data_IF_905320875832
#
_entry.id   IF_905320875832
#
_cell.length_a   1.000
_cell.length_b   1.000
_cell.length_c   1.000
_cell.angle_alpha   90.00
_cell.angle_beta   90.00
_cell.angle_gamma   90.00
#
_symmetry.space_group_name_H-M   'P 1'
#
loop_
_entity.id
_entity.type
_entity.pdbx_description
1 polymer ?
#
# COMPACT_ATOMS: atom_id res chain seq x y z
N UNK A 1 43.55 1.28 -1.83
CA UNK A 1 41.99 0.98 -3.36
C UNK A 1 42.17 -0.76 -3.59
N UNK A 2 43.18 -0.99 -3.56
CA UNK A 2 43.15 -2.74 -4.15
C UNK A 2 42.86 -3.65 -3.11
N UNK A 3 43.01 -3.23 -1.73
CA UNK A 3 42.88 -4.27 -0.38
C UNK A 3 41.32 -3.23 -0.21
N UNK A 4 41.15 -1.67 -0.35
CA UNK A 4 39.56 -1.64 0.03
C UNK A 4 38.47 -2.01 -0.59
N UNK A 5 38.54 -2.16 -2.01
CA UNK A 5 37.90 -2.63 -2.58
C UNK A 5 36.92 -4.21 -2.36
N UNK A 6 38.07 -5.34 -2.10
CA UNK A 6 37.66 -6.42 -1.60
C UNK A 6 37.06 -6.73 -0.57
N UNK A 7 37.50 -6.04 0.19
CA UNK A 7 36.78 -5.77 1.76
C UNK A 7 35.64 -5.26 1.67
N UNK A 8 35.54 -3.98 0.88
CA UNK A 8 34.17 -3.10 1.19
C UNK A 8 33.56 -4.20 -0.03
N UNK A 9 33.57 -4.31 -0.61
CA UNK A 9 32.48 -5.71 -1.40
C UNK A 9 31.96 -7.07 -0.17
N UNK A 10 33.22 -7.60 0.39
CA UNK A 10 32.98 -8.57 1.22
C UNK A 10 32.09 -7.90 2.48
N UNK A 11 32.31 -7.12 3.54
CA UNK A 11 31.23 -6.16 3.93
C UNK A 11 30.38 -5.53 3.32
N UNK A 12 29.85 -4.91 2.56
CA UNK A 12 28.32 -4.80 1.55
C UNK A 12 27.88 -6.33 1.65
N UNK A 13 28.17 -7.39 1.33
CA UNK A 13 27.62 -8.08 1.08
C UNK A 13 27.08 -8.47 2.26
N UNK A 14 27.67 -9.07 3.29
CA UNK A 14 27.36 -9.18 4.73
C UNK A 14 26.32 -8.19 5.50
N UNK A 15 26.67 -7.18 5.16
CA UNK A 15 25.35 -6.51 5.73
C UNK A 15 23.88 -6.83 4.78
N UNK A 16 24.24 -6.81 3.38
CA UNK A 16 23.15 -7.09 2.64
C UNK A 16 22.33 -8.65 2.92
N UNK A 17 22.98 -9.47 3.41
CA UNK A 17 22.41 -10.70 2.99
C UNK A 17 22.21 -10.50 4.95
N UNK A 18 22.40 -10.14 5.65
CA UNK A 18 21.95 -9.76 7.24
C UNK A 18 20.49 -8.78 7.33
N UNK A 19 20.48 -8.00 6.13
CA UNK A 19 19.08 -7.36 5.74
C UNK A 19 18.20 -8.09 5.22
N UNK A 20 18.27 -8.70 4.15
CA UNK A 20 17.74 -9.50 3.08
C UNK A 20 16.48 -9.74 3.77
N UNK A 21 17.08 -10.88 5.23
CA UNK A 21 15.87 -11.86 5.69
C UNK A 21 14.83 -11.03 6.49
N UNK A 22 15.27 -10.02 6.97
CA UNK A 22 14.75 -8.58 7.81
C UNK A 22 13.45 -8.26 6.66
N UNK A 23 13.94 -7.65 5.48
CA UNK A 23 12.92 -7.15 4.21
C UNK A 23 12.39 -8.02 3.61
N UNK A 24 12.95 -9.18 2.91
CA UNK A 24 11.66 -10.13 1.89
C UNK A 24 11.20 -11.23 2.96
N UNK A 25 12.06 -11.66 4.55
CA UNK A 25 11.46 -12.72 4.78
C UNK A 25 10.02 -13.22 5.07
N UNK A 26 8.76 -11.82 4.87
CA UNK A 26 7.56 -11.73 5.58
C UNK A 26 7.13 -11.45 4.09
N UNK A 27 7.21 -11.07 2.94
CA UNK A 27 6.47 -10.99 1.73
C UNK A 27 6.34 -12.80 1.33
N UNK A 28 4.97 -12.67 1.65
CA UNK A 28 4.33 -14.61 1.55
C UNK A 28 4.81 -14.56 -0.03
N UNK A 29 5.64 -15.97 -0.27
CA UNK A 29 5.91 -16.57 -1.35
C UNK A 29 7.07 -16.07 -2.09
N UNK A 30 7.53 -15.31 -1.14
CA UNK A 30 9.37 -14.99 -1.95
C UNK A 30 10.44 -15.41 -0.78
N UNK A 31 11.04 -16.83 -1.79
CA UNK A 31 12.17 -17.34 -1.18
C UNK A 31 13.36 -16.12 -1.28
N UNK A 32 14.12 -16.31 0.32
CA UNK A 32 14.98 -16.09 0.92
C UNK A 32 16.34 -16.04 -0.02
N UNK A 33 16.50 -15.69 -1.17
CA UNK A 33 17.90 -15.61 -1.78
C UNK A 33 18.49 -14.71 -1.72
N UNK A 34 19.83 -14.91 -1.14
CA UNK A 34 20.97 -13.65 -1.21
C UNK A 34 21.06 -13.80 -2.12
N UNK A 35 21.33 -12.61 -3.13
CA UNK A 35 21.93 -12.93 -4.66
C UNK A 35 23.59 -12.69 -4.74
N UNK A 36 24.34 -13.67 -5.07
CA UNK A 36 25.54 -13.69 -5.29
C UNK A 36 25.91 -13.39 -7.09
N UNK A 37 25.58 -12.42 -7.53
CA UNK A 37 25.47 -12.43 -8.83
C UNK A 37 26.87 -11.58 -8.94
N UNK A 38 27.71 -12.34 -9.98
CA UNK A 38 28.63 -11.82 -10.20
C UNK A 38 29.21 -10.69 -10.94
N UNK A 39 27.88 -10.24 -11.80
CA UNK A 39 27.79 -8.78 -12.24
C UNK A 39 27.30 -7.55 -11.40
N UNK A 40 26.50 -7.83 -10.12
CA UNK A 40 26.64 -6.81 -9.62
C UNK A 40 27.74 -6.30 -8.60
N UNK A 41 28.37 -7.85 -8.54
CA UNK A 41 30.15 -7.34 -7.49
C UNK A 41 30.84 -6.78 -9.06
N UNK A 42 31.42 -7.48 -10.14
CA UNK A 42 31.57 -6.75 -11.09
C UNK A 42 31.32 -5.31 -11.19
N UNK A 43 30.12 -4.95 -11.44
CA UNK A 43 29.53 -3.73 -11.23
C UNK A 43 30.18 -2.55 -10.46
N UNK A 44 29.53 -3.13 -9.11
CA UNK A 44 29.99 -2.43 -7.82
C UNK A 44 31.63 -1.74 -7.71
N UNK A 45 32.58 -3.10 -8.13
CA UNK A 45 33.97 -3.21 -8.43
C UNK A 45 34.58 -2.06 -9.09
N UNK A 46 33.93 -1.58 -10.44
CA UNK A 46 33.95 -0.72 -11.07
C UNK A 46 33.69 0.46 -11.14
N UNK A 47 32.71 0.92 -10.67
CA UNK A 47 32.13 2.35 -9.72
C UNK A 47 33.05 2.85 -8.46
N UNK A 48 33.73 1.91 -7.53
CA UNK A 48 34.17 2.31 -6.84
C UNK A 48 35.57 2.56 -7.32
N UNK A 49 35.99 1.55 -8.38
CA UNK A 49 37.37 1.84 -9.45
C UNK A 49 37.25 2.90 -9.87
N UNK A 50 36.28 3.17 -10.58
CA UNK A 50 35.94 5.03 -11.31
C UNK A 50 36.36 6.38 -10.50
N UNK A 51 35.60 5.42 -9.02
CA UNK A 51 35.44 6.99 -8.27
C UNK A 51 36.68 7.27 -7.20
N UNK A 52 37.57 6.34 -7.05
CA UNK A 52 38.70 6.37 -6.95
C UNK A 52 39.72 6.58 -7.94
N UNK A 53 39.83 6.54 -9.31
CA UNK A 53 40.75 7.25 -10.17
C UNK A 53 39.96 8.21 -10.43
N UNK A 54 39.17 8.72 -10.13
CA UNK A 54 38.51 10.03 -10.70
C UNK A 54 39.25 11.33 -9.31
N UNK A 55 38.66 10.55 -8.46
CA UNK A 55 39.14 11.64 -6.94
C UNK A 55 40.81 11.55 -6.41
N UNK A 56 41.67 10.33 -7.16
CA UNK A 56 43.44 10.52 -7.35
C UNK A 56 43.83 11.36 -8.23
N UNK A 57 42.64 11.94 -9.73
CA UNK A 57 43.33 12.25 -10.77
C UNK A 57 43.92 13.81 -10.65
N UNK A 58 43.34 14.56 -9.46
CA UNK A 58 44.21 15.74 -9.57
C UNK A 58 45.16 15.54 -8.39
N UNK A 59 45.47 14.86 -7.30
CA UNK A 59 46.22 14.81 -6.64
C UNK A 59 47.21 13.97 -7.09
N UNK A 60 46.71 13.42 -8.04
CA UNK A 60 48.16 12.67 -8.85
C UNK A 60 48.81 13.40 -10.09
N UNK A 61 48.41 14.34 -10.48
CA UNK A 61 48.72 15.19 -11.17
C UNK A 61 49.97 16.25 -10.94
N UNK A 62 49.28 16.92 -9.68
CA UNK A 62 49.89 17.64 -8.87
C UNK A 62 51.21 16.98 -8.47
N UNK A 63 50.83 15.80 -7.65
CA UNK A 63 52.42 14.87 -7.37
C UNK A 63 53.23 14.99 -8.56
N UNK A 64 53.03 14.75 -9.66
CA UNK A 64 53.74 14.47 -11.32
C UNK A 64 54.07 15.42 -11.78
N UNK A 65 54.11 16.51 -11.38
CA UNK A 65 54.51 17.96 -11.39
C UNK A 65 55.08 18.78 -10.30
N UNK A 66 55.48 18.01 -9.30
CA UNK A 66 56.38 18.59 -8.59
C UNK A 66 57.91 17.91 -8.32
N UNK A 67 58.43 19.17 -7.89
CA UNK A 67 60.20 18.44 -7.72
C UNK A 67 60.89 17.46 -6.72
N UNK A 68 61.68 16.72 -6.66
CA UNK A 68 62.05 15.96 -5.48
C UNK A 68 62.11 17.31 -4.23
N UNK A 69 63.20 18.35 -4.83
CA UNK A 69 63.77 19.41 -4.03
C UNK A 69 62.33 20.26 -3.50
N UNK A 70 60.70 20.49 -4.32
CA UNK A 70 60.10 21.13 -3.53
C UNK A 70 59.42 20.38 -3.33
N UNK A 71 59.04 18.84 -3.47
CA UNK A 71 58.54 18.04 -2.57
C UNK A 71 58.27 18.22 -0.94
N UNK A 72 60.07 18.06 -0.89
CA UNK A 72 60.63 18.31 0.65
C UNK A 72 60.26 19.86 1.37
N UNK A 73 59.80 20.74 0.32
CA UNK A 73 59.80 22.29 0.92
C UNK A 73 58.39 22.65 0.97
N UNK A 74 57.25 21.51 0.59
CA UNK A 74 56.07 21.74 0.04
C UNK A 74 55.22 21.61 1.45
N UNK A 75 54.54 23.20 1.35
CA UNK A 75 53.71 23.21 2.80
C UNK A 75 52.38 23.53 2.32
N UNK A 76 51.62 22.75 2.49
CA UNK A 76 50.30 22.71 1.86
C UNK A 76 49.41 24.06 2.66
N UNK A 77 49.48 24.89 2.08
CA UNK A 77 48.69 26.36 2.50
C UNK A 77 49.94 27.44 2.36
N UNK A 78 49.20 28.53 1.69
CA UNK A 78 49.13 29.89 1.07
C UNK A 78 50.14 30.62 0.04
N UNK A 79 49.49 30.64 -1.36
CA UNK A 79 49.07 31.59 -2.03
C UNK A 79 48.25 32.55 -1.14
N UNK A 80 48.45 32.73 0.03
CA UNK A 80 47.42 34.28 0.20
C UNK A 80 48.36 35.71 0.68
N UNK A 81 48.77 36.14 -0.91
CA UNK A 81 48.92 37.41 -0.85
C UNK A 81 48.80 38.08 0.57
N UNK A 82 49.61 38.55 1.32
CA UNK A 82 49.50 39.07 3.36
C UNK A 82 49.35 40.46 2.51
N UNK A 83 48.06 41.00 2.82
CA UNK A 83 47.98 42.52 3.22
C UNK A 83 48.35 42.39 4.55
N UNK A 84 49.54 43.19 5.27
CA UNK A 84 49.48 43.76 5.91
C UNK A 84 49.19 44.63 6.54
N UNK A 85 47.99 44.42 7.03
CA UNK A 85 46.81 45.26 7.82
C UNK A 85 47.35 45.50 9.30
N UNK A 86 47.67 46.39 10.11
CA UNK A 86 47.78 46.74 11.16
C UNK A 86 46.66 47.13 11.38
N UNK A 87 46.37 45.61 12.67
CA UNK A 87 44.94 46.17 13.69
C UNK A 87 46.37 45.18 14.98
N UNK A 88 46.70 46.36 16.12
CA UNK A 88 46.89 46.36 17.69
C UNK A 88 45.43 46.24 18.18
N UNK A 89 45.95 45.00 18.70
CA UNK A 89 45.25 45.39 20.28
C UNK A 89 43.56 44.68 20.35
N UNK A 90 43.54 43.22 20.16
CA UNK A 90 42.78 42.93 21.18
C UNK A 90 42.99 41.28 21.73
N UNK A 91 42.73 40.77 22.77
CA UNK A 91 43.86 39.54 23.16
C UNK A 91 43.03 38.28 22.04
N UNK A 92 44.45 37.68 22.05
CA UNK A 92 43.96 36.17 20.78
C UNK A 92 42.96 35.72 21.43
N UNK A 93 41.95 35.63 21.82
CA UNK A 93 40.62 34.30 22.16
C UNK A 93 40.77 33.34 21.64
N UNK A 94 39.89 31.90 21.54
CA UNK A 94 40.31 31.08 21.46
C UNK A 94 39.54 30.72 20.08
N UNK A 95 38.54 31.39 20.40
CA UNK A 95 37.07 31.79 19.48
C UNK A 95 37.93 32.37 18.30
N UNK A 96 38.50 33.35 18.23
CA UNK A 96 39.40 34.17 17.12
C UNK A 96 40.41 33.34 16.19
N UNK A 97 40.83 32.41 16.89
CA UNK A 97 41.90 31.54 16.03
C UNK A 97 41.42 30.23 15.78
N UNK A 98 40.49 29.90 15.92
CA UNK A 98 39.24 28.93 15.84
C UNK A 98 38.84 29.15 13.89
N UNK A 99 38.36 30.74 14.43
CA UNK A 99 38.16 31.07 12.97
C UNK A 99 38.50 31.82 12.27
N UNK A 100 40.08 32.26 12.52
CA UNK A 100 41.35 32.48 11.48
C UNK A 100 41.93 31.24 10.89
N UNK A 101 41.56 30.13 11.68
CA UNK A 101 42.24 28.87 11.20
C UNK A 101 41.40 27.90 9.77
N UNK A 102 39.70 28.03 10.39
CA UNK A 102 38.86 27.98 9.59
C UNK A 102 38.54 28.21 7.72
N UNK A 103 39.26 29.75 8.29
CA UNK A 103 39.61 30.70 6.94
C UNK A 103 40.86 30.60 6.35
N UNK A 104 41.62 30.01 6.68
CA UNK A 104 43.16 29.38 6.05
C UNK A 104 42.77 28.21 5.27
N UNK A 105 42.13 27.28 5.26
CA UNK A 105 41.46 26.31 4.13
C UNK A 105 39.79 26.17 3.93
N UNK A 106 39.60 27.54 3.55
CA UNK A 106 37.82 27.54 2.97
C UNK A 106 37.91 26.46 2.18
N UNK A 107 38.05 26.19 1.27
CA UNK A 107 37.92 24.98 0.44
C UNK A 107 37.67 23.72 1.07
N UNK A 108 38.41 22.89 2.00
CA UNK A 108 38.26 21.80 3.23
C UNK A 108 37.61 22.11 4.07
N UNK A 109 37.33 23.60 4.44
CA UNK A 109 36.14 23.93 5.63
C UNK A 109 34.70 23.80 4.70
N UNK A 110 34.86 24.44 3.85
CA UNK A 110 33.45 23.98 3.27
C UNK A 110 32.90 22.97 3.05
N UNK A 111 33.80 21.79 2.68
CA UNK A 111 33.32 20.70 2.39
C UNK A 111 33.28 19.75 3.81
N UNK A 112 34.08 19.86 4.82
CA UNK A 112 33.49 19.55 6.07
C UNK A 112 32.31 19.99 6.60
N UNK A 113 32.03 21.38 6.78
CA UNK A 113 30.95 21.97 7.41
C UNK A 113 29.42 20.91 6.40
N UNK A 114 29.62 20.74 5.14
CA UNK A 114 28.42 20.49 3.98
C UNK A 114 28.48 18.92 4.59
N UNK A 115 29.05 17.90 4.83
CA UNK A 115 29.09 16.85 4.81
C UNK A 115 28.50 16.80 6.58
N UNK A 116 29.09 17.53 7.29
CA UNK A 116 28.30 17.58 8.41
C UNK A 116 27.39 17.93 8.87
N UNK A 117 26.86 18.99 8.11
CA UNK A 117 25.42 19.17 7.90
C UNK A 117 24.52 18.19 7.48
N UNK A 118 25.23 17.76 6.02
CA UNK A 118 24.60 16.68 5.67
C UNK A 118 24.43 15.30 5.91
N UNK A 119 25.09 14.95 7.05
CA UNK A 119 24.83 13.50 8.39
C UNK A 119 24.09 13.73 9.26
N UNK A 120 24.06 15.37 9.79
CA UNK A 120 22.89 15.65 10.75
C UNK A 120 21.25 15.84 10.04
N UNK A 121 21.38 15.90 8.64
CA UNK A 121 19.77 16.20 8.09
C UNK A 121 19.21 14.71 7.80
N UNK A 122 20.56 13.95 7.32
CA UNK A 122 20.18 12.43 7.11
C UNK A 122 19.54 12.03 8.20
N UNK A 123 20.32 12.20 9.85
CA UNK A 123 20.10 11.05 11.04
C UNK A 123 18.71 12.53 11.08
N UNK A 124 18.56 13.28 11.24
CA UNK A 124 16.97 14.01 11.94
C UNK A 124 16.13 13.31 10.67
N UNK A 125 15.76 13.58 9.53
CA UNK A 125 15.12 13.05 8.57
C UNK A 125 15.27 11.62 8.68
N UNK A 126 15.94 10.60 9.23
CA UNK A 126 15.55 8.93 9.38
C UNK A 126 15.08 8.90 10.92
N UNK A 127 15.16 9.58 11.97
CA UNK A 127 14.41 9.54 13.29
C UNK A 127 13.28 9.88 13.29
N UNK A 128 12.93 11.46 12.79
CA UNK A 128 11.93 12.17 12.62
C UNK A 128 10.89 11.32 11.62
N UNK A 129 11.31 10.25 10.52
CA UNK A 129 10.07 9.42 9.68
C UNK A 129 10.32 8.49 10.63
N UNK A 130 10.83 7.82 11.70
CA UNK A 130 11.07 6.56 12.20
C UNK A 130 9.99 6.82 13.50
N UNK A 131 10.21 7.90 13.94
CA UNK A 131 9.51 8.61 15.24
C UNK A 131 8.50 9.64 14.87
N UNK A 132 7.99 10.24 13.91
CA UNK A 132 6.57 10.57 13.44
C UNK A 132 5.84 9.39 13.12
N UNK A 133 5.91 8.49 12.63
CA UNK A 133 4.79 7.40 12.15
C UNK A 133 3.69 7.04 13.15
N UNK A 134 2.82 6.90 12.61
CA UNK A 134 1.38 6.40 14.04
C UNK A 134 1.32 5.57 13.38
N UNK A 135 1.33 4.27 14.22
CA UNK A 135 1.43 2.87 13.46
C UNK A 135 0.04 2.24 13.64
N UNK A 136 -0.99 3.60 14.93
CA UNK A 136 -2.71 2.99 14.89
C UNK A 136 -3.33 3.73 13.95
N UNK A 137 -2.97 4.41 13.19
CA UNK A 137 -3.56 5.38 12.11
C UNK A 137 -3.32 4.53 10.56
N UNK A 138 -2.06 3.70 10.81
CA UNK A 138 -1.43 2.99 9.46
C UNK A 138 -2.26 1.84 9.41
N UNK A 139 -2.45 0.92 10.67
CA UNK A 139 -2.96 -0.40 11.15
C UNK A 139 -4.21 -0.22 10.84
N UNK A 140 -5.01 1.36 10.72
CA UNK A 140 -6.66 1.50 11.20
C UNK A 140 -6.69 1.40 9.57
N UNK A 141 -5.98 1.82 8.71
CA UNK A 141 -5.97 1.67 7.54
C UNK A 141 -6.02 0.04 6.40
N UNK A 142 -5.89 -0.59 7.11
CA UNK A 142 -5.62 -2.18 7.10
C UNK A 142 -6.66 -2.81 7.49
N UNK A 143 -7.11 -2.65 8.93
CA UNK A 143 -8.03 -3.33 9.38
C UNK A 143 -8.90 -2.36 10.65
N UNK A 144 -9.90 -2.94 10.69
CA UNK A 144 -10.65 -2.30 12.11
C UNK A 144 -11.09 -3.59 12.94
N UNK A 145 -9.68 -4.67 12.73
CA UNK A 145 -10.67 -5.70 14.17
C UNK A 145 -8.57 -6.71 14.14
N UNK A 146 -9.48 -7.04 15.43
CA UNK A 146 -7.60 -7.96 15.83
C UNK A 146 -7.37 -9.06 14.85
N UNK A 147 -8.50 -9.92 13.84
CA UNK A 147 -8.35 -10.98 13.16
C UNK A 147 -9.00 -10.58 12.03
N UNK A 148 -9.10 -11.40 11.12
CA UNK A 148 -10.04 -11.43 9.64
C UNK A 148 -9.82 -12.97 9.26
N UNK A 149 -10.42 -14.02 9.23
CA UNK A 149 -10.56 -15.09 8.62
C UNK A 149 -11.47 -14.88 7.32
N UNK A 150 -10.46 -16.01 6.13
CA UNK A 150 -11.40 -15.69 4.66
C UNK A 150 -10.61 -16.50 4.23
N UNK A 151 -11.27 -17.26 3.31
CA UNK A 151 -11.04 -17.59 1.58
C UNK A 151 -9.35 -17.17 1.39
N UNK A 152 -8.23 -17.53 1.24
CA UNK A 152 -7.24 -17.07 0.59
C UNK A 152 -7.19 -16.35 -0.33
N UNK A 153 -7.94 -16.34 -1.61
CA UNK A 153 -8.27 -15.64 -2.43
C UNK A 153 -8.85 -14.35 -2.05
N UNK A 154 -9.43 -14.27 -0.95
CA UNK A 154 -9.71 -12.71 -0.73
C UNK A 154 -8.58 -12.34 -0.23
N UNK A 155 -7.84 -12.49 0.30
CA UNK A 155 -6.50 -11.40 0.39
C UNK A 155 -5.28 -10.99 -0.83
N UNK A 156 -5.46 -12.06 -1.65
CA UNK A 156 -4.94 -11.31 -2.88
C UNK A 156 -5.76 -9.68 -3.98
N UNK A 157 -4.92 -9.12 -3.92
CA UNK A 157 -4.94 -7.88 -4.42
C UNK A 157 -5.63 -8.02 -6.07
N UNK A 158 -6.31 -8.01 -6.46
CA UNK A 158 -6.74 -7.69 -8.08
C UNK A 158 -7.03 -9.26 -8.67
N UNK A 159 -7.46 -10.16 -7.53
CA UNK A 159 -7.96 -11.34 -7.61
C UNK A 159 -9.26 -11.33 -8.25
N UNK A 160 -9.89 -12.80 -8.09
CA UNK A 160 -11.47 -12.95 -8.84
C UNK A 160 -12.65 -12.18 -7.70
N UNK A 161 -13.42 -11.96 -8.13
CA UNK A 161 -14.57 -11.49 -7.93
C UNK A 161 -15.16 -12.58 -6.81
N UNK A 162 -15.57 -11.90 -5.26
CA UNK A 162 -16.39 -13.31 -4.49
C UNK A 162 -17.54 -14.22 -5.43
N UNK A 163 -17.28 -15.19 -5.74
CA UNK A 163 -18.10 -16.37 -5.58
C UNK A 163 -18.28 -17.07 -4.68
N UNK A 164 -19.33 -17.84 -4.69
CA UNK A 164 -19.50 -19.39 -4.10
C UNK A 164 -18.32 -20.26 -3.26
N UNK A 165 -17.62 -20.43 -4.30
CA UNK A 165 -16.15 -21.25 -4.21
C UNK A 165 -15.43 -20.59 -3.38
N UNK A 166 -15.55 -19.01 -2.64
CA UNK A 166 -14.84 -18.29 -1.72
C UNK A 166 -15.22 -18.19 -0.63
N UNK A 167 -16.85 -18.49 -0.38
CA UNK A 167 -17.59 -18.65 1.02
C UNK A 167 -16.72 -18.91 2.07
N UNK A 168 -16.24 -18.15 3.03
CA UNK A 168 -15.90 -19.09 4.29
C UNK A 168 -16.98 -20.27 4.73
N UNK A 169 -16.97 -21.05 5.28
CA UNK A 169 -17.55 -22.22 5.62
C UNK A 169 -17.84 -21.87 7.18
N UNK A 170 -18.95 -22.05 7.45
CA UNK A 170 -19.50 -21.58 8.82
C UNK A 170 -18.79 -22.64 10.04
N UNK A 171 -18.72 -23.67 9.63
CA UNK A 171 -18.13 -24.58 10.13
C UNK A 171 -16.81 -24.05 11.30
N UNK A 172 -15.75 -23.26 10.07
CA UNK A 172 -14.66 -22.65 10.04
C UNK A 172 -14.86 -21.50 11.15
N UNK A 173 -15.93 -20.58 11.34
CA UNK A 173 -16.37 -19.61 12.36
C UNK A 173 -16.88 -20.18 12.94
N UNK A 174 -17.67 -21.28 13.76
CA UNK A 174 -18.27 -22.10 14.90
C UNK A 174 -16.72 -22.70 15.66
N UNK A 175 -15.62 -23.03 14.54
CA UNK A 175 -14.53 -23.39 15.58
C UNK A 175 -13.49 -23.18 16.23
N UNK A 176 -13.48 -21.52 15.41
CA UNK A 176 -12.82 -20.01 15.72
C UNK A 176 -13.10 -19.69 17.30
N UNK A 177 -15.14 -19.50 16.81
CA UNK A 177 -15.53 -18.97 18.21
C UNK A 177 -15.35 -19.88 18.97
N UNK A 178 -15.33 -21.18 19.14
CA UNK A 178 -15.46 -22.49 20.23
C UNK A 178 -13.72 -22.42 20.85
N UNK A 179 -12.72 -21.48 20.59
CA UNK A 179 -11.56 -21.80 20.41
C UNK A 179 -11.68 -21.02 21.80
N UNK A 180 -12.31 -20.12 22.03
CA UNK A 180 -12.52 -18.66 23.45
C UNK A 180 -11.75 -17.82 22.74
N UNK A 181 -11.50 -16.34 24.14
CA UNK A 181 -11.23 -15.67 23.99
C UNK A 181 -11.46 -14.14 22.97
N UNK A 182 -12.45 -14.84 22.26
CA UNK A 182 -13.12 -13.90 21.49
C UNK A 182 -13.81 -12.93 22.35
N UNK A 183 -13.48 -11.41 22.05
CA UNK A 183 -14.48 -10.50 22.50
C UNK A 183 -15.49 -9.96 21.66
N UNK A 184 -15.34 -9.63 20.33
CA UNK A 184 -16.51 -9.52 19.80
C UNK A 184 -16.17 -10.22 18.45
N UNK A 185 -16.74 -10.03 17.39
CA UNK A 185 -16.76 -10.39 16.11
C UNK A 185 -18.46 -10.83 15.48
N UNK A 186 -17.56 -10.70 13.82
CA UNK A 186 -18.91 -10.81 13.02
C UNK A 186 -18.68 -11.08 11.39
N UNK A 187 -19.56 -11.86 10.95
CA UNK A 187 -19.51 -11.89 9.68
C UNK A 187 -20.11 -11.05 8.69
N UNK A 188 -19.32 -10.86 7.38
CA UNK A 188 -19.58 -9.82 6.61
C UNK A 188 -19.87 -10.98 5.16
N UNK A 189 -21.03 -11.00 4.71
CA UNK A 189 -21.29 -11.84 3.10
C UNK A 189 -21.14 -10.77 2.24
N UNK A 190 -20.39 -11.82 1.36
CA UNK A 190 -20.61 -11.39 -0.36
C UNK A 190 -22.00 -11.88 -1.34
N UNK A 191 -22.21 -10.77 -2.08
CA UNK A 191 -23.09 -11.26 -2.86
C UNK A 191 -22.72 -11.95 -4.19
N UNK A 192 -22.87 -13.17 -4.10
CA UNK A 192 -22.50 -14.02 -5.14
C UNK A 192 -23.44 -13.68 -6.51
N UNK A 193 -24.60 -13.57 -6.67
CA UNK A 193 -25.82 -13.46 -7.89
C UNK A 193 -24.87 -11.58 -7.90
N UNK A 194 -24.99 -11.54 -9.47
CA UNK A 194 -24.74 -10.18 -10.18
C UNK A 194 -25.85 -9.37 -9.67
N UNK A 195 -25.23 -8.02 -9.85
CA UNK A 195 -25.88 -6.68 -9.17
C UNK A 195 -25.08 -5.62 -9.88
N UNK A 196 -26.25 -4.94 -10.45
CA UNK A 196 -26.27 -3.67 -11.73
C UNK A 196 -26.72 -2.25 -10.68
N UNK A 197 -25.88 -1.32 -10.82
CA UNK A 197 -26.49 -0.06 -10.62
C UNK A 197 -26.74 1.14 -12.14
N UNK A 198 -26.92 1.85 -11.43
CA UNK A 198 -27.44 2.66 -12.99
C UNK A 198 -26.75 3.77 -12.38
N UNK A 199 -26.21 4.13 -13.74
CA UNK A 199 -24.72 5.58 -13.79
C UNK A 199 -25.12 6.21 -14.92
N UNK A 200 -24.51 7.52 -14.91
CA UNK A 200 -24.55 8.53 -16.30
C UNK A 200 -23.50 7.95 -16.98
N UNK A 201 -23.29 8.10 -18.14
CA UNK A 201 -22.31 7.54 -19.10
C UNK A 201 -21.28 8.58 -18.48
N UNK A 202 -21.11 9.60 -18.60
CA UNK A 202 -20.21 10.82 -18.25
C UNK A 202 -19.20 10.35 -16.68
N UNK A 203 -20.05 9.97 -15.70
CA UNK A 203 -19.31 9.12 -14.56
C UNK A 203 -18.57 7.71 -14.87
N UNK A 204 -19.35 7.15 -15.70
CA UNK A 204 -18.35 5.58 -16.38
C UNK A 204 -17.13 6.44 -16.90
N UNK A 205 -17.14 7.41 -18.02
CA UNK A 205 -16.14 7.49 -18.65
C UNK A 205 -15.51 8.27 -18.02
N UNK A 206 -15.45 8.81 -16.88
CA UNK A 206 -14.20 9.80 -15.93
C UNK A 206 -13.83 8.46 -14.83
N UNK A 207 -14.20 7.57 -15.11
CA UNK A 207 -13.75 6.20 -13.67
C UNK A 207 -12.61 5.72 -14.94
N UNK A 208 -13.00 4.93 -15.64
CA UNK A 208 -12.55 3.91 -16.48
C UNK A 208 -12.14 4.83 -17.74
N UNK A 209 -11.63 6.14 -18.27
CA UNK A 209 -11.18 6.74 -18.85
C UNK A 209 -9.50 7.07 -18.19
N UNK A 210 -9.16 6.63 -17.17
CA UNK A 210 -8.14 6.62 -16.29
C UNK A 210 -6.66 5.93 -17.05
N UNK A 211 -7.57 4.79 -17.66
CA UNK A 211 -6.69 3.15 -17.81
C UNK A 211 -7.25 3.31 -19.60
N UNK A 212 -8.12 3.26 -20.05
CA UNK A 212 -8.53 2.92 -21.00
C UNK A 212 -8.69 4.23 -22.29
N UNK A 213 -8.49 3.88 -23.47
CA UNK A 213 -8.28 5.05 -24.59
C UNK A 213 -9.98 5.35 -24.68
N UNK A 214 -10.35 6.08 -25.92
CA UNK A 214 -11.49 7.04 -26.39
C UNK A 214 -11.99 5.50 -26.95
N UNK A 215 -11.58 5.04 -27.85
CA UNK A 215 -12.27 3.81 -28.89
C UNK A 215 -11.98 2.79 -28.19
N UNK A 216 -11.46 2.51 -26.78
CA UNK A 216 -11.76 1.10 -25.81
C UNK A 216 -13.21 1.67 -25.36
N UNK A 217 -13.55 2.83 -24.46
CA UNK A 217 -14.67 3.22 -24.04
C UNK A 217 -15.71 3.41 -25.23
N UNK A 218 -15.69 3.62 -25.97
CA UNK A 218 -16.88 3.44 -27.35
C UNK A 218 -17.28 1.90 -27.26
N UNK A 219 -16.14 1.08 -27.39
CA UNK A 219 -17.08 -0.17 -27.58
C UNK A 219 -17.50 -0.82 -26.31
N UNK A 220 -16.37 -0.07 -24.88
CA UNK A 220 -17.28 -0.68 -24.14
C UNK A 220 -18.87 -0.37 -23.78
N UNK A 221 -18.75 0.96 -23.38
CA UNK A 221 -20.43 1.46 -23.55
C UNK A 221 -21.10 1.15 -24.35
N UNK A 222 -20.79 1.12 -25.47
CA UNK A 222 -21.68 0.35 -26.86
C UNK A 222 -21.94 -1.37 -26.70
N UNK A 223 -21.68 -1.81 -25.77
CA UNK A 223 -22.31 -3.12 -25.02
C UNK A 223 -22.61 -3.03 -23.54
N UNK A 224 -22.99 -1.65 -23.42
CA UNK A 224 -23.46 -2.12 -22.34
C UNK A 224 -25.16 -2.15 -22.13
N UNK A 225 -25.97 -2.67 -21.29
CA UNK A 225 -27.11 -2.16 -20.90
C UNK A 225 -28.04 -0.67 -20.77
N UNK A 226 -29.22 -0.13 -21.19
CA UNK A 226 -29.51 1.09 -20.90
C UNK A 226 -30.85 1.22 -20.34
N UNK A 227 -31.03 2.00 -19.29
CA UNK A 227 -32.26 2.10 -18.91
C UNK A 227 -33.07 2.81 -19.83
N UNK A 228 -34.30 3.54 -20.05
CA UNK A 228 -35.33 4.29 -20.76
C UNK A 228 -34.78 5.79 -20.60
N UNK A 229 -34.38 6.34 -19.26
CA UNK A 229 -33.96 7.52 -18.86
C UNK A 229 -32.40 7.13 -19.47
N UNK A 230 -31.92 6.56 -20.15
CA UNK A 230 -30.37 6.66 -20.67
C UNK A 230 -29.37 6.30 -19.35
N UNK A 231 -29.63 5.76 -18.55
CA UNK A 231 -28.42 5.62 -17.66
C UNK A 231 -27.83 3.92 -17.95
N UNK A 232 -26.47 3.68 -17.71
CA UNK A 232 -26.25 2.56 -18.42
C UNK A 232 -26.03 1.83 -16.93
N UNK A 233 -26.70 0.25 -17.22
CA UNK A 233 -26.52 -0.54 -16.44
C UNK A 233 -25.17 -1.26 -16.11
N UNK A 234 -23.98 -0.99 -15.24
CA UNK A 234 -22.69 -1.06 -14.75
C UNK A 234 -22.94 -2.25 -13.26
N UNK A 235 -22.26 -3.19 -13.11
CA UNK A 235 -21.88 -4.09 -12.10
C UNK A 235 -21.35 -3.29 -10.82
N UNK A 236 -22.40 -3.71 -10.25
CA UNK A 236 -22.06 -3.43 -8.60
C UNK A 236 -21.75 -4.19 -7.57
N UNK A 237 -21.04 -3.77 -6.33
CA UNK A 237 -20.18 -4.92 -5.37
C UNK A 237 -21.65 -4.58 -4.14
N UNK A 238 -22.06 -5.48 -4.13
CA UNK A 238 -23.21 -5.58 -2.68
C UNK A 238 -22.45 -6.49 -1.67
N UNK A 239 -22.65 -5.68 -0.22
CA UNK A 239 -22.11 -6.66 0.83
C UNK A 239 -22.82 -6.45 2.13
N UNK A 240 -22.82 -7.18 2.48
CA UNK A 240 -23.92 -7.52 4.03
C UNK A 240 -22.86 -7.05 5.16
N UNK A 241 -23.43 -6.79 6.35
CA UNK A 241 -22.33 -6.46 7.42
C UNK A 241 -23.03 -6.52 8.59
N UNK A 242 -22.75 -7.25 9.66
CA UNK A 242 -22.97 -7.41 10.72
C UNK A 242 -22.29 -6.76 11.48
N UNK A 243 -22.62 -6.11 12.74
CA UNK A 243 -22.83 -4.64 13.23
C UNK A 243 -21.12 -4.80 13.84
N UNK A 244 -20.53 -5.85 14.24
CA UNK A 244 -19.06 -5.61 14.48
C UNK A 244 -18.64 -5.26 13.50
N UNK A 245 -18.53 -5.61 12.11
CA UNK A 245 -17.81 -5.22 11.36
C UNK A 245 -18.52 -3.33 10.56
N UNK A 246 -19.32 -3.14 10.57
CA UNK A 246 -20.65 -2.08 10.24
C UNK A 246 -20.03 -0.61 11.17
N UNK A 247 -19.89 -1.12 12.46
CA UNK A 247 -20.03 -0.03 13.40
C UNK A 247 -18.57 0.29 13.66
N UNK A 248 -17.43 -0.15 12.70
CA UNK A 248 -16.37 0.09 13.15
C UNK A 248 -15.73 0.48 11.80
N UNK A 249 -16.72 1.25 10.67
CA UNK A 249 -15.96 1.54 9.32
C UNK A 249 -16.01 3.49 9.58
N UNK A 250 -15.30 3.68 8.95
CA UNK A 250 -14.85 5.32 9.38
C UNK A 250 -16.09 5.97 8.14
N UNK A 251 -17.02 6.33 9.36
CA UNK A 251 -18.38 7.60 8.37
C UNK A 251 -18.05 9.21 7.80
N UNK A 252 -17.65 9.31 6.75
CA UNK A 252 -16.99 10.20 5.92
C UNK A 252 -18.22 11.32 6.39
N UNK A 253 -19.90 10.88 5.98
CA UNK A 253 -21.09 11.64 5.73
C UNK A 253 -22.10 10.55 5.90
N UNK A 254 -23.00 11.29 6.90
CA UNK A 254 -24.21 10.85 6.83
C UNK A 254 -24.10 10.38 8.64
N UNK A 255 -25.23 8.77 8.53
CA UNK A 255 -25.29 8.39 9.55
C UNK A 255 -25.73 6.74 9.58
N UNK A 256 -24.74 5.85 9.75
CA UNK A 256 -24.68 4.41 9.77
C UNK A 256 -25.22 3.91 10.22
N UNK A 257 -25.61 4.20 11.63
CA UNK A 257 -26.73 3.57 12.61
C UNK A 257 -28.15 3.27 11.61
N UNK A 258 -28.62 4.17 10.70
CA UNK A 258 -29.63 4.03 9.79
C UNK A 258 -29.77 3.17 8.86
N UNK A 259 -29.08 1.74 8.81
CA UNK A 259 -28.85 1.11 8.45
C UNK A 259 -29.85 0.01 9.16
N UNK A 260 -29.83 -0.20 10.33
CA UNK A 260 -30.68 -0.97 11.15
C UNK A 260 -32.06 -0.21 11.41
N UNK A 261 -32.24 0.69 10.19
CA UNK A 261 -34.14 1.22 11.25
C UNK A 261 -34.64 0.77 10.39
N UNK A 262 -35.92 0.34 11.34
CA UNK A 262 -36.90 -0.51 10.63
C UNK A 262 -38.14 0.13 9.89
N UNK A 263 -38.77 -0.40 8.77
CA UNK A 263 -38.92 0.69 7.73
C UNK A 263 -38.97 0.99 6.50
N UNK A 264 -37.20 1.27 6.63
CA UNK A 264 -36.34 1.92 5.14
C UNK A 264 -35.98 0.89 4.72
N UNK A 265 -35.58 1.33 3.46
CA UNK A 265 -34.05 0.11 2.57
C UNK A 265 -33.01 1.05 2.64
N UNK A 266 -31.87 1.12 3.35
CA UNK A 266 -30.87 1.75 3.72
C UNK A 266 -29.40 1.51 3.25
N UNK A 267 -28.67 1.80 2.17
CA UNK A 267 -27.48 1.39 2.35
C UNK A 267 -26.30 2.47 2.45
N UNK A 268 -25.14 2.18 2.70
CA UNK A 268 -24.13 2.95 2.66
C UNK A 268 -23.20 2.94 0.97
N UNK A 269 -23.15 4.24 0.87
CA UNK A 269 -21.72 3.90 -0.40
C UNK A 269 -20.47 3.94 -0.10
N UNK A 270 -19.61 3.13 -0.65
CA UNK A 270 -18.17 3.24 -0.05
C UNK A 270 -17.50 4.13 -1.01
N UNK A 271 -16.61 5.03 -0.32
CA UNK A 271 -15.77 6.35 -0.69
C UNK A 271 -13.81 5.98 -0.16
N UNK A 272 -13.76 6.20 -1.44
CA UNK A 272 -12.20 6.54 -0.93
C UNK A 272 -11.80 7.83 -0.33
N UNK A 273 -10.92 7.64 1.06
CA UNK A 273 -10.50 9.30 0.91
C UNK A 273 -9.08 9.79 0.83
N UNK A 274 -8.86 10.90 0.53
CA UNK A 274 -7.73 11.55 0.55
C UNK A 274 -6.80 11.60 1.21
N UNK A 275 -5.17 11.84 1.11
CA UNK A 275 -4.36 11.37 1.99
C UNK A 275 -4.69 12.41 3.50
N UNK A 276 -5.63 13.44 3.71
CA UNK A 276 -6.21 14.40 4.90
C UNK A 276 -7.34 13.44 5.53
N UNK A 277 -7.64 12.39 4.85
CA UNK A 277 -9.23 11.35 5.34
C UNK A 277 -10.49 12.02 5.05
N UNK A 278 -10.24 12.53 4.05
CA UNK A 278 -11.42 13.16 3.23
C UNK A 278 -12.02 12.78 2.31
N UNK A 279 -13.86 12.54 1.79
CA UNK A 279 -13.90 11.55 1.03
C UNK A 279 -13.91 12.03 -0.52
N UNK A 280 -13.14 11.57 -0.89
CA UNK A 280 -13.08 11.88 -2.33
C UNK A 280 -14.17 11.29 -3.18
N UNK A 281 -14.57 12.84 -3.46
CA UNK A 281 -16.12 12.91 -4.65
C UNK A 281 -16.04 12.27 -5.57
N UNK A 282 -14.92 11.94 -6.11
CA UNK A 282 -15.01 11.83 -7.55
C UNK A 282 -15.00 10.12 -7.40
N UNK A 283 -14.67 9.43 -6.77
CA UNK A 283 -14.21 7.92 -6.45
C UNK A 283 -15.83 7.72 -6.03
N UNK A 284 -17.10 7.63 -6.48
CA UNK A 284 -18.42 7.10 -6.12
C UNK A 284 -19.47 8.10 -6.63
N UNK A 285 -20.52 8.06 -7.38
CA UNK A 285 -21.16 8.92 -7.72
C UNK A 285 -22.20 8.59 -6.69
N UNK A 286 -23.27 7.89 -6.40
CA UNK A 286 -23.87 7.86 -5.20
C UNK A 286 -23.73 9.08 -3.81
N UNK A 287 -24.76 10.00 -3.88
CA UNK A 287 -24.90 10.65 -2.51
C UNK A 287 -25.29 10.64 -1.14
N UNK A 288 -25.07 11.65 -0.34
CA UNK A 288 -26.01 10.97 0.88
C UNK A 288 -27.38 11.60 0.79
N UNK A 289 -28.52 11.39 0.92
CA UNK A 289 -29.43 10.91 1.04
C UNK A 289 -30.27 10.89 -0.61
N UNK A 290 -29.50 10.56 -1.56
CA UNK A 290 -29.94 9.82 -2.75
C UNK A 290 -30.64 8.41 -2.67
N UNK A 291 -32.03 8.50 -3.45
CA UNK A 291 -32.86 7.14 -3.63
C UNK A 291 -32.14 6.68 -4.79
N UNK A 292 -31.60 5.43 -5.03
CA UNK A 292 -30.62 4.20 -5.92
C UNK A 292 -31.28 3.36 -5.92
N UNK A 293 -31.70 2.58 -7.54
CA UNK A 293 -32.23 1.30 -7.48
C UNK A 293 -30.84 0.58 -8.03
N UNK A 294 -30.69 -0.79 -7.13
CA UNK A 294 -29.75 -1.70 -7.44
C UNK A 294 -30.65 -2.98 -7.93
N UNK A 295 -30.31 -3.06 -9.14
CA UNK A 295 -30.72 -4.45 -9.63
C UNK A 295 -29.90 -5.98 -9.24
N UNK A 296 -30.86 -6.62 -8.30
CA UNK A 296 -30.15 -7.93 -8.40
C UNK A 296 -30.87 -9.00 -9.29
N UNK A 297 -29.91 -9.23 -10.24
CA UNK A 297 -29.93 -10.04 -11.19
C UNK A 297 -30.05 -11.59 -11.23
N UNK A 298 -31.55 -12.40 -11.33
CA UNK A 298 -31.05 -13.83 -11.72
C UNK A 298 -30.75 -14.36 -12.88
N UNK A 299 -31.04 -13.58 -13.96
CA UNK A 299 -30.69 -14.23 -14.94
C UNK A 299 -30.28 -13.24 -16.27
N UNK A 300 -28.90 -13.55 -16.92
CA UNK A 300 -28.51 -12.63 -17.94
C UNK A 300 -29.23 -13.24 -19.72
N UNK A 301 -29.37 -12.97 -20.73
CA UNK A 301 -29.44 -13.09 -22.18
C UNK A 301 -28.04 -12.48 -22.77
N UNK A 302 -27.38 -13.50 -22.99
CA UNK A 302 -25.72 -13.07 -24.07
C UNK A 302 -26.84 -13.30 -25.18
N UNK A 303 -25.98 -11.97 -26.26
CA UNK A 303 -26.42 -11.89 -27.73
C UNK A 303 -25.61 -10.93 -28.35
N UNK A 304 -25.63 -11.14 -29.47
CA UNK A 304 -24.34 -10.46 -30.51
C UNK A 304 -25.48 -9.17 -30.82
N UNK A 305 -24.22 -8.15 -30.33
CA UNK A 305 -24.86 -6.33 -30.47
C UNK A 305 -24.97 -5.99 -32.01
N UNK A 306 -24.06 -6.98 -33.21
CA UNK A 306 -24.32 -6.61 -34.59
C UNK A 306 -25.15 -7.13 -34.92
N UNK A 307 -26.16 -8.27 -34.74
CA UNK A 307 -26.62 -9.44 -35.34
C UNK A 307 -27.65 -9.56 -34.39
N UNK A 308 -28.11 -9.58 -33.15
CA UNK A 308 -29.22 -9.49 -32.31
C UNK A 308 -29.50 -11.21 -32.18
N UNK A 309 -28.17 -12.05 -32.60
CA UNK A 309 -28.57 -13.45 -32.74
C UNK A 309 -28.26 -13.64 -30.75
N UNK A 310 -28.94 -14.39 -30.43
CA UNK A 310 -28.93 -14.91 -28.96
C UNK A 310 -28.22 -15.81 -28.82
N UNK A 311 -27.23 -15.98 -27.72
CA UNK A 311 -25.94 -17.33 -27.14
C UNK A 311 -27.14 -18.35 -26.22
N UNK A 312 -26.76 -19.47 -26.05
CA UNK A 312 -27.53 -19.92 -24.88
C UNK A 312 -26.78 -20.08 -23.61
N UNK A 313 -26.09 -19.72 -23.55
CA UNK A 313 -25.54 -19.33 -21.95
C UNK A 313 -24.07 -18.42 -22.77
N UNK A 314 -23.18 -17.95 -21.45
CA UNK A 314 -21.99 -17.59 -21.84
C UNK A 314 -21.09 -18.51 -22.19
N UNK A 315 -21.09 -19.39 -21.46
CA UNK A 315 -20.85 -21.05 -22.53
C UNK A 315 -20.42 -21.33 -24.05
N UNK A 316 -22.00 -20.45 -24.66
CA UNK A 316 -21.62 -20.90 -26.01
C UNK A 316 -21.54 -19.73 -27.25
N UNK A 317 -20.61 -18.50 -26.40
CA UNK A 317 -20.06 -17.53 -27.32
C UNK A 317 -18.78 -17.98 -28.16
N UNK A 318 -19.49 -17.40 -28.95
CA UNK A 318 -18.01 -18.62 -29.92
C UNK A 318 -16.50 -17.23 -29.58
N UNK A 319 -15.20 -18.39 -29.75
CA UNK A 319 -14.37 -17.54 -29.70
C UNK A 319 -14.13 -16.54 -30.47
N UNK A 320 -13.82 -15.07 -29.83
CA UNK A 320 -13.89 -13.60 -30.42
C UNK A 320 -15.05 -13.17 -31.17
N UNK A 321 -16.22 -13.72 -31.02
CA UNK A 321 -17.14 -13.50 -31.17
C UNK A 321 -17.82 -11.79 -30.48
N UNK A 322 -18.41 -10.76 -30.88
CA UNK A 322 -18.85 -9.73 -30.01
C UNK A 322 -20.35 -10.47 -29.44
N UNK A 323 -20.09 -9.98 -28.23
CA UNK A 323 -21.43 -10.14 -27.41
C UNK A 323 -21.57 -8.93 -26.65
N UNK A 324 -22.75 -8.96 -25.82
CA UNK A 324 -23.32 -8.41 -25.03
C UNK A 324 -24.10 -8.88 -24.04
N UNK A 325 -24.24 -8.63 -22.91
CA UNK A 325 -25.28 -8.95 -21.68
C UNK A 325 -25.96 -8.18 -21.77
N UNK A 326 -27.65 -8.81 -21.26
CA UNK A 326 -28.88 -7.73 -20.98
C UNK A 326 -29.65 -8.72 -19.57
N UNK A 327 -30.00 -7.92 -18.46
CA UNK A 327 -31.01 -8.49 -17.76
C UNK A 327 -32.02 -8.85 -17.78
N UNK A 328 -32.93 -9.82 -18.41
CA UNK A 328 -33.90 -10.78 -18.55
C UNK A 328 -34.96 -11.36 -17.71
N UNK A 329 -34.53 -11.84 -16.58
CA UNK A 329 -35.10 -11.72 -15.24
C UNK A 329 -33.82 -10.73 -13.98
N UNK A 330 -35.16 -9.85 -12.94
CA UNK A 330 -34.45 -9.28 -12.16
C UNK A 330 -35.24 -8.65 -11.57
N UNK A 331 -34.37 -8.39 -10.23
CA UNK A 331 -35.73 -7.68 -8.55
C UNK A 331 -35.17 -6.55 -8.80
N UNK A 332 -35.49 -5.07 -9.00
CA UNK A 332 -35.29 -3.34 -8.70
C UNK A 332 -35.62 -3.72 -7.54
N UNK A 333 -34.72 -3.24 -6.50
CA UNK A 333 -34.85 -1.96 -5.18
C UNK A 333 -34.44 -0.89 -5.07
N UNK A 334 -35.37 -0.14 -4.81
CA UNK A 334 -34.76 1.29 -4.30
C UNK A 334 -34.35 1.23 -2.58
N UNK A 335 -33.14 1.95 -3.06
CA UNK A 335 -32.41 2.19 -1.08
C UNK A 335 -32.66 3.24 -1.43
N UNK A 336 -32.13 4.24 0.05
CA UNK A 336 -31.81 5.67 0.39
C UNK A 336 -30.46 5.39 0.86
N UNK A 337 -29.14 6.19 0.60
CA UNK A 337 -28.35 6.14 0.75
C UNK A 337 -28.10 7.10 2.24
N UNK A 338 -28.01 6.47 3.22
CA UNK A 338 -27.97 6.92 4.62
C UNK A 338 -26.28 7.46 4.94
N UNK A 339 -25.11 6.79 4.49
CA UNK A 339 -23.87 6.91 4.92
C UNK A 339 -22.95 7.32 3.72
N UNK A 340 -22.13 7.67 3.49
CA UNK A 340 -20.83 7.57 3.01
C UNK A 340 -19.87 7.18 3.74
N UNK A 341 -19.05 5.62 3.52
CA UNK A 341 -18.26 5.17 4.26
C UNK A 341 -16.56 5.10 3.36
N UNK A 342 -15.67 4.95 4.37
CA UNK A 342 -14.69 3.75 3.89
C UNK A 342 -14.12 3.01 4.64
N UNK A 343 -13.83 1.97 3.91
CA UNK A 343 -13.53 0.61 4.42
C UNK A 343 -12.41 0.31 4.42
N UNK A 344 -11.40 0.16 5.70
CA UNK A 344 -10.58 -0.58 6.00
C UNK A 344 -10.13 -1.79 4.93
N UNK A 345 -9.14 -1.67 4.15
CA UNK A 345 -8.31 -2.53 2.86
C UNK A 345 -8.63 -4.23 3.26
N UNK A 346 -8.21 -4.39 4.34
CA UNK A 346 -8.64 -5.79 4.56
C UNK A 346 -10.43 -6.30 4.56
N UNK A 347 -11.28 -5.23 5.02
CA UNK A 347 -12.56 -5.57 4.79
C UNK A 347 -13.65 -4.85 3.69
N UNK A 348 -12.50 -4.78 2.17
CA UNK A 348 -12.99 -4.26 1.34
C UNK A 348 -13.06 -5.54 0.64
N UNK A 349 -13.60 -5.53 -0.14
CA UNK A 349 -13.81 -6.44 -1.24
C UNK A 349 -12.38 -6.67 -2.36
N UNK A 350 -11.88 -5.71 -1.91
CA UNK A 350 -10.03 -6.22 -3.13
C UNK A 350 -10.26 -6.02 -4.45
N UNK A 351 -11.03 -5.87 -5.29
CA UNK A 351 -11.21 -5.88 -6.67
C UNK A 351 -11.98 -4.25 -6.98
N UNK A 352 -11.11 -4.17 -8.44
CA UNK A 352 -11.22 -3.15 -8.63
C UNK A 352 -12.17 -2.79 -9.63
N UNK A 353 -13.33 -1.91 -10.30
CA UNK A 353 -13.86 -1.76 -11.29
C UNK A 353 -15.28 -2.06 -11.22
N UNK A 354 -15.86 -1.88 -10.08
CA UNK A 354 -17.32 -1.44 -9.54
C UNK A 354 -17.19 -1.05 -8.33
N UNK A 355 -18.75 -0.09 -8.25
CA UNK A 355 -18.80 0.84 -6.83
C UNK A 355 -19.81 -0.15 -5.82
N UNK A 356 -18.94 -0.04 -4.67
CA UNK A 356 -19.00 -0.50 -3.53
C UNK A 356 -20.52 -0.28 -2.68
N UNK A 357 -21.04 -1.18 -2.20
CA UNK A 357 -22.37 -0.36 -1.72
C UNK A 357 -22.55 -1.43 -0.22
N UNK A 358 -22.71 -0.87 0.55
CA UNK A 358 -23.02 -2.19 2.23
C UNK A 358 -24.47 -2.13 2.57
N UNK A 359 -25.05 -3.40 2.80
CA UNK A 359 -26.23 -3.06 3.47
C UNK A 359 -25.67 -3.65 4.92
N UNK A 360 -26.80 -3.36 5.90
CA UNK A 360 -26.54 -4.20 7.16
C UNK A 360 -27.46 -6.01 6.43
N UNK A 361 -26.68 -6.86 7.97
CA UNK A 361 -26.62 -8.11 7.37
C UNK A 361 -28.29 -8.77 7.07
N UNK A 362 -29.12 -8.20 8.14
CA UNK A 362 -30.76 -8.81 7.73
C UNK A 362 -31.09 -8.42 6.19
N UNK A 363 -31.13 -7.02 6.50
CA UNK A 363 -31.61 -6.83 4.87
C UNK A 363 -31.04 -7.08 3.52
N UNK A 364 -29.39 -7.22 4.09
CA UNK A 364 -28.64 -8.09 2.60
C UNK A 364 -29.24 -9.21 2.72
N UNK A 365 -29.17 -10.26 3.27
CA UNK A 365 -29.95 -11.40 3.34
C UNK A 365 -31.36 -11.63 3.15
N UNK A 366 -32.06 -10.77 3.52
CA UNK A 366 -33.42 -10.67 2.92
C UNK A 366 -33.76 -10.50 1.26
N UNK A 367 -33.00 -9.06 0.88
CA UNK A 367 -32.59 -9.16 -0.34
C UNK A 367 -32.34 -9.81 -1.81
N UNK A 368 -31.17 -10.33 -1.15
CA UNK A 368 -30.27 -10.99 -1.99
C UNK A 368 -30.53 -12.76 -1.95
N UNK A 369 -31.39 -12.92 -0.65
CA UNK A 369 -31.30 -14.46 -0.41
C UNK A 369 -30.21 -15.53 -0.76
N UNK A 370 -29.34 -14.54 -0.41
CA UNK A 370 -27.76 -15.76 -0.19
C UNK A 370 -27.06 -15.17 1.15
N UNK A 371 -26.36 -16.28 1.83
CA UNK A 371 -25.57 -16.50 3.04
C UNK A 371 -24.32 -16.49 2.95
N UNK A 372 -23.51 -16.68 1.61
CA UNK A 372 -22.67 -16.75 1.28
C UNK A 372 -21.21 -15.75 2.18
N UNK A 373 -20.78 -16.60 3.56
CA UNK A 373 -19.93 -15.20 4.41
C UNK A 373 -18.32 -15.68 3.45
N UNK A 374 -18.31 -14.40 3.25
CA UNK A 374 -16.41 -13.20 2.68
C UNK A 374 -15.91 -13.54 3.44
N UNK A 375 -16.30 -13.08 5.11
CA UNK A 375 -14.80 -12.73 6.03
C UNK A 375 -15.56 -13.15 7.05
N UNK A 376 -14.79 -13.04 8.13
CA UNK A 376 -15.57 -13.24 9.87
C UNK A 376 -14.40 -12.39 10.39
N UNK A 377 -14.91 -11.14 10.76
CA UNK A 377 -13.72 -10.51 11.34
C UNK A 377 -13.82 -10.48 13.00
N UNK A 378 -12.95 -10.44 14.05
CA UNK A 378 -12.96 -10.31 15.17
C UNK A 378 -11.57 -10.05 16.15
N UNK A 379 -12.44 -9.65 17.38
CA UNK A 379 -11.32 -9.16 18.51
C UNK A 379 -11.24 -10.27 19.61
N UNK A 380 -10.24 -9.92 20.15
CA UNK A 380 -9.65 -10.92 20.67
C UNK A 380 -9.10 -10.42 22.10
N UNK A 381 -8.99 -10.82 23.69
CA UNK A 381 -8.78 -10.28 24.69
C UNK A 381 -6.98 -10.20 24.42
N UNK A 382 -6.38 -9.69 24.67
CA UNK A 382 -4.97 -8.91 25.22
C UNK A 382 -3.48 -10.06 25.05
N UNK A 383 -4.46 -11.16 26.38
CA UNK A 383 -3.83 -12.23 26.66
C UNK A 383 -3.83 -13.48 25.75
N UNK A 384 -5.12 -13.36 24.91
CA UNK A 384 -5.20 -14.17 23.65
C UNK A 384 -4.98 -14.45 22.58
N UNK A 385 -4.13 -12.97 22.24
CA UNK A 385 -3.57 -13.20 20.69
C UNK A 385 -2.63 -13.74 20.46
N UNK A 386 -1.40 -14.13 20.77
CA UNK A 386 -0.42 -15.12 20.35
C UNK A 386 -1.13 -16.26 20.66
N UNK A 387 -2.10 -16.78 20.99
CA UNK A 387 -2.39 -18.54 21.45
C UNK A 387 -3.73 -18.21 19.89
N UNK A 388 -4.47 -17.63 19.52
CA UNK A 388 -5.06 -17.09 18.62
C UNK A 388 -4.53 -17.67 16.88
N UNK A 389 -3.64 -16.35 17.10
CA UNK A 389 -2.68 -16.65 16.21
C UNK A 389 -1.89 -17.79 15.66
N UNK A 390 -1.47 -18.65 16.81
CA UNK A 390 -1.05 -19.55 16.59
C UNK A 390 -2.05 -20.98 16.25
N UNK A 391 -3.03 -20.86 16.58
CA UNK A 391 -4.28 -21.54 16.32
C UNK A 391 -4.73 -21.38 15.06
N UNK A 392 -4.93 -20.26 14.02
CA UNK A 392 -4.97 -19.83 13.09
C UNK A 392 -4.05 -19.91 12.00
N UNK A 393 -2.89 -19.76 12.50
CA UNK A 393 -1.63 -20.66 11.50
C UNK A 393 -2.04 -21.91 11.14
N UNK A 394 -1.80 -23.03 12.36
CA UNK A 394 -1.92 -24.41 12.28
C UNK A 394 -3.80 -24.97 11.67
N UNK A 395 -4.31 -23.71 11.90
CA UNK A 395 -5.45 -24.09 11.04
C UNK A 395 -5.27 -23.83 8.77
N UNK A 396 -5.01 -22.95 9.04
CA UNK A 396 -4.95 -22.10 7.27
C UNK A 396 -3.48 -23.34 6.69
N UNK A 397 -2.63 -23.85 7.64
CA UNK A 397 -1.41 -24.19 7.32
C UNK A 397 -1.57 -25.96 7.16
N UNK A 398 -2.40 -26.27 7.85
CA UNK A 398 -2.50 -27.71 8.64
C UNK A 398 -3.95 -28.18 8.30
N UNK A 399 -4.80 -27.90 9.19
CA UNK A 399 -6.49 -28.44 8.49
C UNK A 399 -7.50 -27.79 7.41
N UNK A 400 -7.21 -26.73 7.14
CA UNK A 400 -8.10 -26.25 5.51
C UNK A 400 -7.10 -25.05 5.49
N UNK A 401 -6.36 -25.42 4.38
CA UNK A 401 -5.25 -24.45 3.11
C UNK A 401 -6.22 -23.59 2.32
N UNK A 402 -7.68 -23.92 2.17
CA UNK A 402 -7.89 -23.06 1.46
C UNK A 402 -8.18 -21.54 2.32
N UNK A 403 -8.41 -21.66 3.06
CA UNK A 403 -8.43 -20.50 4.28
C UNK A 403 -7.11 -19.65 4.46
N UNK A 404 -7.29 -18.66 4.87
CA UNK A 404 -5.89 -17.79 5.48
C UNK A 404 -6.18 -16.73 6.48
N UNK A 405 -5.35 -15.45 7.10
CA UNK A 405 -6.32 -15.04 7.85
C UNK A 405 -5.00 -13.79 7.98
N UNK A 406 -5.75 -12.35 8.23
CA UNK A 406 -4.54 -11.41 8.72
C UNK A 406 -4.85 -10.88 10.02
N UNK A 407 -3.93 -10.12 10.76
CA UNK A 407 -3.85 -9.77 11.75
C UNK A 407 -3.49 -8.59 11.99
N UNK A 408 -3.64 -7.70 13.18
CA UNK A 408 -2.64 -6.36 13.32
C UNK A 408 -1.97 -6.69 13.40
N UNK A 409 -1.27 -7.79 14.16
CA UNK A 409 0.02 -8.38 14.63
C UNK A 409 0.69 -8.10 13.44
N UNK A 410 0.14 -8.86 11.99
CA UNK A 410 0.66 -9.01 10.42
C UNK A 410 1.15 -8.11 10.29
N UNK A 411 0.15 -7.12 10.10
CA UNK A 411 0.62 -5.51 9.64
C UNK A 411 1.98 -4.50 10.18
N UNK A 412 1.51 -4.77 11.94
CA UNK A 412 2.64 -3.89 12.74
C UNK A 412 3.86 -4.92 12.61
N UNK A 413 4.20 -6.11 12.10
CA UNK A 413 5.29 -7.04 12.09
C UNK A 413 5.79 -6.02 10.59
N UNK A 414 5.29 -6.26 9.69
CA UNK A 414 5.47 -5.12 8.28
C UNK A 414 6.54 -4.15 8.32
N UNK A 415 5.84 -3.52 9.05
CA UNK A 415 5.72 -2.24 9.00
C UNK A 415 7.25 -1.79 10.01
N UNK A 416 7.53 -2.42 11.35
CA UNK A 416 8.53 -2.77 11.87
C UNK A 416 9.58 -3.07 11.15
N UNK A 417 9.38 -3.83 10.36
CA UNK A 417 10.60 -4.26 9.35
C UNK A 417 11.21 -3.43 8.29
N UNK A 418 10.45 -2.99 7.72
CA UNK A 418 10.75 -1.43 6.77
C UNK A 418 11.23 -0.26 8.12
N UNK A 419 10.88 -0.21 9.30
CA UNK A 419 10.77 0.90 10.30
C UNK A 419 12.39 0.74 10.92
N UNK A 420 12.87 -0.59 11.12
CA UNK A 420 14.50 -1.00 11.42
C UNK A 420 15.34 -0.94 10.16
N UNK A 421 15.04 -1.17 8.92
CA UNK A 421 15.84 -0.56 7.79
C UNK A 421 15.91 0.51 7.50
N UNK A 422 14.99 1.42 7.35
CA UNK A 422 15.15 3.14 7.41
C UNK A 422 16.31 3.11 8.26
N UNK A 423 16.33 2.71 9.64
CA UNK A 423 16.86 3.36 10.87
C UNK A 423 18.34 2.78 10.48
N UNK A 424 18.47 1.68 9.98
CA UNK A 424 20.21 1.03 10.20
C UNK A 424 20.37 1.87 8.96
N UNK A 425 19.95 1.70 7.23
CA UNK A 425 20.52 2.43 6.32
C UNK A 425 20.68 3.82 6.67
N UNK A 426 20.02 4.58 7.04
CA UNK A 426 19.44 5.88 7.35
C UNK A 426 21.02 6.46 8.56
N UNK A 427 21.06 5.56 9.53
CA UNK A 427 22.28 5.73 10.35
C UNK A 427 23.43 5.23 9.80
N UNK A 428 23.52 4.53 9.56
CA UNK A 428 24.73 3.98 8.65
C UNK A 428 25.06 4.84 7.28
N UNK A 429 24.32 5.35 6.65
CA UNK A 429 24.63 6.70 5.66
C UNK A 429 24.80 7.80 6.52
N UNK A 430 24.48 8.27 7.27
CA UNK A 430 24.69 9.56 7.91
C UNK A 430 26.42 8.92 9.06
N UNK A 431 26.47 8.24 9.30
CA UNK A 431 27.49 7.71 10.29
C UNK A 431 28.90 8.15 8.85
N UNK A 432 28.58 7.14 7.67
CA UNK A 432 29.93 7.23 6.75
C UNK A 432 30.10 8.70 6.51
N UNK A 433 28.83 9.23 6.05
CA UNK A 433 29.42 10.70 5.80
C UNK A 433 29.60 11.43 6.64
N UNK A 434 29.44 11.52 8.19
CA UNK A 434 30.30 12.29 9.24
C UNK A 434 31.63 11.86 9.11
N UNK A 435 31.91 10.60 9.25
CA UNK A 435 33.24 9.77 9.09
C UNK A 435 34.09 10.72 8.19
N UNK A 436 33.88 11.04 6.51
CA UNK A 436 34.39 11.23 5.24
C UNK A 436 34.52 12.96 5.62
N UNK A 437 33.72 13.65 6.26
CA UNK A 437 33.72 15.16 6.46
C UNK A 437 34.16 15.08 7.70
N UNK A 438 34.84 14.30 8.45
CA UNK A 438 36.35 14.57 9.56
C UNK A 438 37.75 14.45 9.16
#
# INVERSE_FOLDING_TARGET
SLAGIPVGLLLGWLVGAGLTPAVIGRLNGVTNVVSVNPVLFAASALFALVTVLLSCRKPGRMAAKVSPVEAVRYTEGSKTRRKAGKRAGKGVSLLSMAWANLGRNRGKTVVTVLSMCLAVVLLTMTVTFAKGFDMDKYIAAFTASDFILADAGHFQTGGEVFNPDMALPEDAVEEVEARGGITAGGRTYGCTSPVEEFITEEYYRSVWGRWNDAETLDQMVSGMDRTEDGLLADRAQLYGMERFALDRLTVLEGDISKLYEPGGRYVAAVYSEDDYGSPRMDSHWARLGDKITLRHVEEYEYYNPNTGEVYGGEEDIPEGAPFAARAVRYRDLEYEVAALVSVPTALSYRYYGADEFILNDQTFLQDTGTADIMYYAFDVDDGATADMEGFLRDYTENVNPQLDYESKATYAAEFEGFRGMFLMLGGALSFIVGLVGV
#
